data_IF_867899351946
#
_entry.id   IF_867899351946
#
_cell.length_a   1.000
_cell.length_b   1.000
_cell.length_c   1.000
_cell.angle_alpha   90.00
_cell.angle_beta   90.00
_cell.angle_gamma   90.00
#
_symmetry.space_group_name_H-M   'P 1'
#
loop_
_entity.id
_entity.type
_entity.pdbx_description
1 polymer ?
#
# COMPACT_ATOMS: atom_id res chain seq x y z
N UNK A 1 -11.58 1.51 17.14
CA UNK A 1 -10.31 2.67 16.20
C UNK A 1 -11.52 3.33 15.38
N UNK A 2 -11.60 4.98 15.93
CA UNK A 2 -12.30 6.13 15.51
C UNK A 2 -11.66 6.32 13.79
N UNK A 3 -13.08 6.93 13.20
CA UNK A 3 -12.47 7.47 11.68
C UNK A 3 -11.45 8.61 12.22
N UNK A 4 -11.24 9.18 12.57
CA UNK A 4 -10.06 10.64 12.92
C UNK A 4 -8.38 8.99 12.58
N UNK A 5 -8.41 8.41 13.61
CA UNK A 5 -7.47 7.53 13.84
C UNK A 5 -7.14 6.71 12.77
N UNK A 6 -8.82 6.59 11.62
CA UNK A 6 -8.49 5.37 10.35
C UNK A 6 -7.36 6.65 9.24
N UNK A 7 -8.45 8.12 9.44
CA UNK A 7 -7.44 9.29 8.46
C UNK A 7 -6.24 9.64 8.39
N UNK A 8 -6.20 9.78 9.50
CA UNK A 8 -4.10 10.11 10.16
C UNK A 8 -3.42 8.39 9.62
N UNK A 9 -4.14 7.36 9.60
CA UNK A 9 -3.37 6.55 8.82
C UNK A 9 -3.34 5.81 7.37
N UNK A 10 -4.02 6.41 7.05
CA UNK A 10 -3.94 6.58 5.54
C UNK A 10 -3.24 7.59 4.79
N UNK A 11 -3.43 8.63 5.15
CA UNK A 11 -2.74 10.00 4.88
C UNK A 11 -1.21 10.01 5.58
N UNK A 12 -0.54 9.57 6.35
CA UNK A 12 0.49 8.79 7.21
C UNK A 12 1.13 8.01 5.90
N UNK A 13 0.46 6.88 5.92
CA UNK A 13 1.26 5.76 5.05
C UNK A 13 1.18 6.07 3.54
N UNK A 14 0.23 6.66 3.61
CA UNK A 14 0.40 7.33 1.84
C UNK A 14 1.74 8.30 1.95
N UNK A 15 1.96 9.38 2.62
CA UNK A 15 3.06 10.61 2.78
C UNK A 15 4.56 9.20 2.98
N UNK A 16 4.37 8.57 3.57
CA UNK A 16 5.64 7.27 3.78
C UNK A 16 5.96 6.59 3.09
N UNK A 17 4.98 5.86 1.85
CA UNK A 17 4.86 5.35 0.84
C UNK A 17 5.78 5.92 -0.22
N UNK A 18 5.27 7.41 -0.28
CA UNK A 18 5.82 8.06 -1.39
C UNK A 18 7.25 8.87 -1.51
N UNK A 19 7.26 9.39 -0.02
CA UNK A 19 8.76 9.47 0.62
C UNK A 19 9.95 8.41 0.21
N UNK A 20 9.27 7.10 0.19
CA UNK A 20 10.21 6.05 0.40
C UNK A 20 11.33 6.33 -1.53
N UNK A 21 10.90 6.32 -2.35
CA UNK A 21 10.87 6.63 -3.54
C UNK A 21 11.03 7.96 -4.48
N UNK A 22 11.07 8.85 -3.38
CA UNK A 22 11.30 10.48 -4.06
C UNK A 22 12.60 10.66 -4.01
N UNK A 23 12.98 10.75 -5.25
CA UNK A 23 14.03 11.06 -6.15
C UNK A 23 14.81 10.44 -6.48
N UNK A 24 14.67 8.91 -6.64
CA UNK A 24 14.72 7.69 -7.54
C UNK A 24 14.50 8.34 -8.80
N UNK A 25 15.60 8.06 -10.04
CA UNK A 25 14.98 8.24 -11.09
C UNK A 25 14.58 7.21 -11.88
N UNK A 26 13.72 7.17 -13.07
CA UNK A 26 13.15 5.85 -13.74
C UNK A 26 14.24 4.61 -14.12
N UNK A 27 15.36 5.32 -14.31
CA UNK A 27 16.48 4.05 -14.63
C UNK A 27 16.96 3.15 -13.16
N UNK A 28 17.25 4.53 -12.56
CA UNK A 28 17.41 3.53 -10.94
C UNK A 28 16.10 2.58 -10.78
N UNK A 29 14.50 2.92 -10.56
CA UNK A 29 13.46 2.94 -9.87
C UNK A 29 13.06 1.10 -10.43
N UNK A 30 14.14 0.79 -11.66
CA UNK A 30 13.76 -0.50 -12.77
C UNK A 30 14.87 -1.61 -12.47
N UNK A 31 16.04 -1.14 -11.74
CA UNK A 31 16.58 -2.12 -11.35
C UNK A 31 16.43 -2.79 -10.16
N UNK A 32 16.74 -4.29 -10.53
CA UNK A 32 16.18 -5.72 -9.54
C UNK A 32 17.24 -5.94 -8.41
N UNK A 33 17.39 -5.82 -7.29
CA UNK A 33 18.25 -5.97 -6.04
C UNK A 33 18.93 -7.49 -5.94
N UNK A 34 18.33 -8.22 -6.91
CA UNK A 34 18.66 -9.55 -7.40
C UNK A 34 18.10 -10.24 -8.18
N UNK A 35 18.10 -11.99 -8.59
CA UNK A 35 17.48 -12.46 -9.39
C UNK A 35 15.98 -13.21 -8.47
N UNK A 36 14.60 -12.97 -9.40
CA UNK A 36 13.59 -12.53 -8.99
C UNK A 36 13.32 -11.66 -7.71
N UNK A 37 13.80 -10.81 -7.40
CA UNK A 37 13.44 -9.76 -6.66
C UNK A 37 12.76 -8.58 -7.34
N UNK A 38 11.93 -7.93 -6.67
CA UNK A 38 11.19 -6.79 -7.43
C UNK A 38 12.10 -5.42 -7.39
N UNK A 39 11.78 -4.84 -8.33
CA UNK A 39 12.61 -3.18 -8.54
C UNK A 39 11.42 -2.52 -8.09
N UNK A 40 11.85 -1.01 -7.55
CA UNK A 40 11.15 0.16 -6.92
C UNK A 40 9.92 0.06 -8.08
N UNK A 41 9.83 0.10 -9.18
CA UNK A 41 9.04 0.14 -10.02
C UNK A 41 7.67 -0.69 -9.67
N UNK A 42 8.27 -2.00 -9.87
CA UNK A 42 7.57 -2.96 -10.07
C UNK A 42 6.85 -3.33 -8.15
N UNK A 43 7.48 -2.73 -7.36
CA UNK A 43 6.92 -2.69 -6.01
C UNK A 43 5.80 -1.25 -5.68
N UNK A 44 5.95 -0.41 -6.35
CA UNK A 44 4.88 0.86 -6.56
C UNK A 44 3.97 0.69 -7.55
N UNK A 45 4.04 -0.55 -8.71
CA UNK A 45 3.12 -0.84 -9.43
C UNK A 45 1.67 -2.07 -8.62
N UNK A 46 2.79 -3.22 -8.11
CA UNK A 46 2.21 -3.76 -7.26
C UNK A 46 1.27 -3.52 -6.42
N UNK A 47 1.62 -2.02 -5.62
CA UNK A 47 0.74 -1.93 -4.27
C UNK A 47 -0.02 -0.48 -4.92
N UNK A 48 -0.10 0.18 -6.12
CA UNK A 48 -1.01 0.84 -7.05
C UNK A 48 -2.02 0.04 -7.61
N UNK A 49 -1.83 -1.04 -8.20
CA UNK A 49 -2.87 -2.36 -8.64
C UNK A 49 -3.83 -2.86 -7.00
N UNK A 50 -3.04 -3.45 -6.24
CA UNK A 50 -3.73 -3.55 -4.73
C UNK A 50 -4.48 -2.33 -4.25
N UNK A 51 -4.26 -0.98 -4.23
CA UNK A 51 -4.61 -0.09 -3.73
C UNK A 51 -6.15 0.05 -4.47
N UNK A 52 -6.08 -0.29 -5.94
CA UNK A 52 -7.36 0.19 -7.19
C UNK A 52 -8.32 -1.25 -6.71
N UNK A 53 -7.74 -2.22 -6.28
CA UNK A 53 -8.51 -2.79 -5.89
C UNK A 53 -9.39 -3.39 -4.49
N UNK A 54 -8.65 -2.97 -2.91
CA UNK A 54 -9.19 -2.61 -1.96
C UNK A 54 -9.86 -1.47 -2.01
N UNK A 55 -9.85 -0.11 -2.71
CA UNK A 55 -10.85 1.05 -3.04
C UNK A 55 -12.33 0.04 -3.76
N UNK A 56 -12.08 -0.41 -5.08
CA UNK A 56 -13.50 -1.18 -4.87
C UNK A 56 -13.99 -2.10 -4.03
N UNK A 57 -13.38 -2.77 -3.68
CA UNK A 57 -14.18 -3.58 -2.32
C UNK A 57 -14.84 -2.72 -0.97
N UNK A 58 -13.86 -1.51 -0.55
CA UNK A 58 -14.60 -1.08 0.18
C UNK A 58 -15.84 0.16 -0.73
N UNK A 59 -15.87 0.51 -1.47
CA UNK A 59 -16.53 1.35 -2.40
C UNK A 59 -18.24 0.63 -2.81
N UNK A 60 -17.66 -0.36 -3.52
CA UNK A 60 -18.67 -1.06 -4.45
C UNK A 60 -19.20 -2.16 -3.68
N UNK A 61 -18.26 -3.40 -2.97
CA UNK A 61 -18.82 -4.42 -2.49
C UNK A 61 -18.95 -4.78 -0.90
N UNK A 62 -18.82 -3.60 -0.54
CA UNK A 62 -19.04 -3.80 1.23
C UNK A 62 -20.58 -3.85 1.20
N UNK A 63 -21.13 -4.94 2.71
CA UNK A 63 -22.27 -5.24 2.56
C UNK A 63 -22.06 -5.17 4.24
N UNK A 64 -23.85 -5.11 4.80
CA UNK A 64 -23.68 -4.72 6.47
C UNK A 64 -22.79 -6.34 7.05
N UNK A 65 -22.78 -6.46 8.07
CA UNK A 65 -21.73 -7.51 8.69
C UNK A 65 -23.31 -8.45 9.33
N UNK A 66 -22.80 -9.61 8.52
CA UNK A 66 -23.68 -10.66 8.37
C UNK A 66 -22.88 -11.98 9.49
N UNK A 67 -21.84 -11.65 10.26
CA UNK A 67 -21.72 -12.50 11.46
C UNK A 67 -20.46 -11.90 12.40
N UNK A 68 -20.72 -12.40 13.46
CA UNK A 68 -19.85 -11.96 14.52
C UNK A 68 -18.33 -12.36 13.79
N UNK A 69 -17.92 -11.40 12.95
CA UNK A 69 -16.10 -11.31 13.03
C UNK A 69 -15.15 -11.25 14.37
N UNK A 70 -14.34 -11.09 14.42
CA UNK A 70 -13.47 -11.63 15.07
C UNK A 70 -12.92 -10.12 15.34
N UNK A 71 -12.45 -9.15 16.18
CA UNK A 71 -11.47 -7.80 15.92
C UNK A 71 -10.48 -8.18 15.88
N UNK A 72 -9.51 -8.41 14.42
CA UNK A 72 -8.55 -8.43 14.37
C UNK A 72 -7.09 -6.77 14.46
N UNK A 73 -8.31 -5.69 14.37
CA UNK A 73 -7.32 -4.30 14.39
C UNK A 73 -6.29 -4.25 14.96
N UNK A 74 -5.83 -4.90 16.18
CA UNK A 74 -4.47 -5.02 16.83
C UNK A 74 -3.50 -5.92 16.24
N UNK A 75 -3.90 -7.25 15.57
CA UNK A 75 -3.62 -7.82 14.78
C UNK A 75 -2.79 -7.24 13.52
N UNK A 76 -3.52 -6.95 12.59
CA UNK A 76 -2.93 -6.36 11.15
C UNK A 76 -2.47 -4.82 12.12
N UNK A 77 -2.82 -4.02 12.74
CA UNK A 77 -1.20 -3.23 13.35
C UNK A 77 0.09 -3.79 13.51
N UNK A 78 -0.03 -4.70 13.87
CA UNK A 78 1.65 -5.26 14.41
C UNK A 78 1.88 -5.96 13.62
N UNK A 79 1.55 -7.06 12.39
CA UNK A 79 2.08 -7.72 11.87
C UNK A 79 1.71 -7.68 10.63
N UNK A 80 1.51 -6.84 10.02
CA UNK A 80 1.22 -6.72 8.15
C UNK A 80 2.51 -5.79 8.08
N UNK A 81 2.84 -4.68 8.99
CA UNK A 81 4.53 -4.42 8.64
C UNK A 81 6.06 -5.17 8.25
N UNK A 82 5.74 -6.51 9.31
CA UNK A 82 6.73 -7.47 9.54
C UNK A 82 7.79 -7.91 8.13
N UNK A 83 8.39 -7.46 7.84
CA UNK A 83 9.23 -7.73 6.47
C UNK A 83 9.90 -8.83 6.63
N UNK A 84 9.83 -9.86 7.70
CA UNK A 84 11.14 -11.19 8.37
C UNK A 84 9.24 -12.40 8.06
N UNK A 85 8.23 -11.86 7.56
CA UNK A 85 7.47 -12.69 7.31
C UNK A 85 7.05 -12.39 5.63
N UNK A 86 7.92 -13.35 4.38
CA UNK A 86 7.54 -13.16 3.58
C UNK A 86 5.95 -13.44 2.93
N UNK A 87 5.37 -12.23 2.54
CA UNK A 87 4.05 -13.04 1.93
C UNK A 87 4.04 -12.79 0.25
N UNK A 88 3.54 -14.17 -0.22
CA UNK A 88 3.44 -14.23 -1.84
C UNK A 88 2.83 -13.41 -2.51
N UNK A 89 2.17 -12.27 -3.34
CA UNK A 89 1.43 -12.41 -3.73
C UNK A 89 0.86 -13.00 -4.44
N UNK A 90 -0.35 -13.02 -4.64
CA UNK A 90 -1.39 -13.46 -5.87
C UNK A 90 -1.06 -13.43 -7.00
N UNK A 91 -1.18 -14.19 -8.19
CA UNK A 91 -0.85 -13.64 -9.71
C UNK A 91 -1.28 -12.78 -10.31
N UNK A 92 -2.29 -12.02 -9.53
CA UNK A 92 -3.19 -11.48 -10.11
C UNK A 92 -2.50 -9.72 -9.70
N UNK A 93 -2.24 -10.18 -8.46
CA UNK A 93 -1.53 -8.95 -8.07
C UNK A 93 0.56 -8.62 -8.24
N UNK A 94 0.93 -9.65 -9.19
CA UNK A 94 2.40 -9.24 -9.33
C UNK A 94 2.32 -8.21 -10.47
N UNK A 95 4.07 -7.56 -10.60
CA UNK A 95 3.98 -6.63 -12.15
C UNK A 95 3.93 -6.97 -13.04
N UNK A 96 3.29 -6.54 -13.99
CA UNK A 96 3.13 -6.82 -14.99
C UNK A 96 3.55 -5.59 -16.27
N UNK A 97 4.49 -4.69 -15.35
CA UNK A 97 5.12 -4.19 -16.75
C UNK A 97 4.04 -2.17 -17.03
N UNK A 98 2.75 -2.39 -16.06
CA UNK A 98 1.73 -1.40 -16.24
C UNK A 98 2.11 0.10 -16.72
N UNK A 99 3.32 0.13 -16.11
CA UNK A 99 3.54 1.39 -15.67
C UNK A 99 5.17 1.90 -16.66
N UNK A 100 5.11 2.79 -17.68
CA UNK A 100 6.71 3.34 -18.18
C UNK A 100 7.24 4.12 -17.29
N UNK A 101 6.79 5.02 -16.17
CA UNK A 101 7.19 5.74 -15.46
C UNK A 101 6.68 5.70 -13.79
N UNK A 102 7.83 5.89 -12.67
CA UNK A 102 7.36 5.89 -11.49
C UNK A 102 6.45 6.81 -11.28
N UNK A 103 6.69 8.09 -12.37
CA UNK A 103 5.80 9.31 -11.77
C UNK A 103 4.48 8.78 -12.30
N UNK A 104 3.88 7.78 -13.00
CA UNK A 104 2.77 7.27 -13.57
C UNK A 104 2.46 6.90 -12.80
N UNK A 105 2.98 5.40 -12.19
CA UNK A 105 2.61 4.51 -11.03
C UNK A 105 2.31 5.67 -9.95
N UNK A 106 2.77 6.42 -9.23
CA UNK A 106 3.48 7.46 -8.48
C UNK A 106 1.38 8.33 -8.43
N UNK A 107 1.26 8.54 -9.09
CA UNK A 107 0.22 9.42 -9.66
C UNK A 107 -1.65 8.65 -9.47
N UNK A 108 -1.30 7.51 -9.57
CA UNK A 108 -2.35 6.54 -10.37
C UNK A 108 -3.21 5.81 -8.42
N UNK A 109 -1.31 5.80 -8.04
CA UNK A 109 -1.49 5.31 -6.12
C UNK A 109 -2.17 6.46 -5.24
N UNK A 110 -2.00 8.02 -5.94
CA UNK A 110 -2.17 8.94 -5.12
C UNK A 110 -3.49 9.45 -5.49
N UNK A 111 -4.06 9.20 -6.65
CA UNK A 111 -5.72 9.37 -6.59
C UNK A 111 -6.58 7.91 -5.92
N UNK A 112 -6.30 7.10 -6.33
CA UNK A 112 -7.02 5.65 -5.34
C UNK A 112 -6.95 6.06 -4.31
N UNK A 113 -5.54 6.11 -3.20
CA UNK A 113 -5.34 6.87 -2.20
C UNK A 113 -6.15 7.77 -1.51
N UNK A 114 -6.55 8.90 -2.68
CA UNK A 114 -7.06 10.25 -2.43
C UNK A 114 -8.84 9.64 -1.90
N UNK A 115 -9.04 9.17 -3.09
CA UNK A 115 -10.07 8.50 -3.17
C UNK A 115 -11.17 7.44 -2.05
N UNK A 116 -10.26 6.57 -1.20
CA UNK A 116 -9.99 5.90 0.01
C UNK A 116 -10.14 7.06 1.11
N UNK A 117 -9.47 8.19 1.04
CA UNK A 117 -9.36 8.54 2.35
C UNK A 117 -10.85 9.62 2.22
N UNK A 118 -11.27 9.97 0.98
CA UNK A 118 -12.71 10.70 0.25
C UNK A 118 -13.71 10.14 1.10
N UNK A 119 -13.53 8.51 0.51
CA UNK A 119 -14.88 7.46 1.35
C UNK A 119 -14.81 7.40 2.78
N UNK A 120 -13.27 7.57 3.77
CA UNK A 120 -13.85 7.36 5.29
C UNK A 120 -14.18 8.73 5.36
N UNK A 121 -14.09 9.95 4.68
CA UNK A 121 -14.40 11.00 5.64
C UNK A 121 -15.72 11.46 5.25
N UNK A 122 -16.66 10.71 4.31
CA UNK A 122 -17.92 10.99 4.18
C UNK A 122 -18.91 9.77 4.52
N UNK A 123 -18.35 8.95 5.00
CA UNK A 123 -18.74 7.81 5.43
C UNK A 123 -19.63 7.92 6.71
N UNK A 124 -20.88 7.88 6.96
CA UNK A 124 -21.59 8.17 8.20
C UNK A 124 -21.97 6.92 8.49
N UNK A 125 -21.76 5.79 8.13
CA UNK A 125 -21.93 4.24 8.87
C UNK A 125 -20.52 3.57 9.40
N UNK A 126 -20.91 3.41 10.48
CA UNK A 126 -19.73 2.34 11.47
C UNK A 126 -19.21 1.55 10.40
N UNK A 127 -17.55 1.80 10.12
CA UNK A 127 -16.81 0.98 8.97
C UNK A 127 -16.82 -0.59 9.80
N UNK A 128 -16.92 -0.56 11.10
CA UNK A 128 -16.57 -1.88 11.55
C UNK A 128 -18.38 -2.44 11.63
N UNK A 129 -19.30 -2.01 11.34
CA UNK A 129 -20.81 -2.82 10.92
C UNK A 129 -21.04 -2.93 9.82
N UNK A 130 -19.93 -3.18 8.72
CA UNK A 130 -19.95 -3.52 7.17
C UNK A 130 -19.04 -4.33 7.53
N UNK A 131 -18.69 -5.07 6.34
CA UNK A 131 -17.77 -6.16 5.95
C UNK A 131 -17.14 -6.27 4.38
N UNK A 132 -16.40 -6.85 3.85
CA UNK A 132 -15.76 -6.68 2.30
C UNK A 132 -14.93 -8.11 2.62
N UNK A 133 -14.55 -9.13 1.38
CA UNK A 133 -13.67 -10.14 1.28
C UNK A 133 -12.66 -9.69 0.80
N UNK A 134 -11.67 -9.62 1.36
CA UNK A 134 -10.28 -9.72 1.02
C UNK A 134 -9.74 -10.23 -0.07
N UNK A 135 -9.08 -9.79 -1.34
CA UNK A 135 -8.59 -10.91 -2.11
C UNK A 135 -7.66 -11.67 -2.12
N UNK A 136 -7.05 -11.43 -1.07
CA UNK A 136 -6.44 -12.48 -0.55
C UNK A 136 -6.51 -13.88 0.36
N UNK A 137 -6.69 -14.80 0.05
CA UNK A 137 -7.35 -16.12 0.87
C UNK A 137 -6.98 -15.88 2.49
N UNK A 138 -5.67 -15.64 3.01
CA UNK A 138 -5.02 -15.53 4.36
C UNK A 138 -5.85 -14.30 5.41
N UNK A 139 -6.38 -13.25 4.26
CA UNK A 139 -7.09 -12.23 5.25
C UNK A 139 -8.82 -13.05 5.11
N UNK A 140 -9.38 -13.44 4.46
CA UNK A 140 -10.71 -13.53 4.14
C UNK A 140 -11.85 -12.43 4.40
N UNK A 141 -12.93 -12.87 5.11
CA UNK A 141 -13.73 -11.72 5.24
C UNK A 141 -13.07 -10.34 6.54
N UNK A 142 -13.50 -9.67 6.17
CA UNK A 142 -12.96 -8.58 7.56
C UNK A 142 -13.91 -7.55 7.63
N UNK A 143 -13.89 -6.53 8.81
CA UNK A 143 -14.41 -5.38 8.33
C UNK A 143 -14.21 -4.22 7.48
N UNK A 144 -14.94 -3.34 7.11
CA UNK A 144 -14.33 -2.06 6.06
C UNK A 144 -13.46 -1.58 6.91
N UNK A 145 -13.56 -1.47 8.16
CA UNK A 145 -12.76 -0.76 9.24
C UNK A 145 -11.17 -1.33 8.95
N UNK A 146 -10.97 -2.73 9.34
CA UNK A 146 -9.81 -3.49 8.87
C UNK A 146 -9.34 -3.38 7.75
N UNK A 147 -10.47 -3.75 6.64
CA UNK A 147 -10.01 -3.15 5.04
C UNK A 147 -8.82 -1.93 4.88
N UNK A 148 -9.46 -0.80 5.48
CA UNK A 148 -8.84 0.36 5.56
C UNK A 148 -7.83 0.38 6.46
N UNK A 149 -7.44 -0.25 7.40
CA UNK A 149 -5.85 -0.47 8.28
C UNK A 149 -5.04 -1.72 7.66
N UNK A 150 -5.45 -2.37 6.64
CA UNK A 150 -5.00 -3.38 5.67
C UNK A 150 -4.31 -2.43 4.83
N UNK A 151 -4.98 -1.52 4.26
CA UNK A 151 -4.50 -0.46 3.23
C UNK A 151 -3.46 0.57 3.81
N UNK A 152 -3.46 0.74 5.04
CA UNK A 152 -2.39 2.03 5.14
C UNK A 152 -1.18 1.16 5.55
N UNK A 153 -1.40 -0.30 6.19
CA UNK A 153 -0.14 -0.81 6.55
C UNK A 153 0.61 -1.84 5.31
N UNK A 154 -0.69 -2.01 4.96
CA UNK A 154 0.50 -2.71 3.38
C UNK A 154 1.16 -1.67 2.44
N UNK A 155 0.44 -0.32 2.37
CA UNK A 155 1.68 0.66 1.99
C UNK A 155 2.86 0.81 2.49
N UNK A 156 2.87 0.98 4.34
CA UNK A 156 3.58 1.29 4.93
C UNK A 156 4.79 -0.34 4.76
N UNK A 157 4.04 -1.31 4.60
CA UNK A 157 5.21 -2.58 4.24
C UNK A 157 5.95 -2.25 3.19
N UNK A 158 5.33 -1.83 1.91
CA UNK A 158 5.82 -1.72 0.30
C UNK A 158 6.99 -0.20 0.69
N UNK A 159 6.72 0.50 1.63
CA UNK A 159 7.63 1.51 2.09
C UNK A 159 8.99 0.72 2.60
N UNK A 160 9.00 0.02 3.25
CA UNK A 160 9.75 -0.68 3.80
C UNK A 160 10.59 -1.13 2.84
N UNK A 161 9.66 -2.11 2.15
CA UNK A 161 10.54 -2.83 0.95
C UNK A 161 11.53 -1.85 -0.28
N UNK A 162 10.81 -1.44 -0.50
CA UNK A 162 12.01 -0.47 -1.21
C UNK A 162 12.90 0.35 -0.75
N UNK A 163 12.79 0.72 0.90
CA UNK A 163 14.14 0.77 1.90
C UNK A 163 15.34 0.05 1.63
N UNK A 164 14.62 -1.37 2.16
CA UNK A 164 15.77 -2.50 1.57
C UNK A 164 16.28 -2.53 0.33
N UNK A 165 15.67 -2.59 -0.77
CA UNK A 165 16.12 -2.46 -2.16
C UNK A 165 16.78 -1.20 -2.32
N UNK A 166 16.95 0.22 -2.65
CA UNK A 166 17.69 1.07 -2.25
C UNK A 166 18.98 0.95 -1.25
N UNK A 167 18.67 0.32 -0.28
CA UNK A 167 19.96 -0.36 0.50
C UNK A 167 20.86 -1.23 -0.35
N UNK A 168 20.38 -2.16 -0.77
CA UNK A 168 20.93 -3.26 -1.23
C UNK A 168 21.36 -2.42 -2.99
N UNK A 169 20.85 -1.56 -3.64
CA UNK A 169 21.40 -1.30 -4.93
C UNK A 169 22.43 -0.40 -4.55
N UNK A 170 22.37 0.48 -3.13
CA UNK A 170 23.55 1.49 -3.15
C UNK A 170 22.44 3.35 -3.77
N UNK A 171 21.08 3.02 -3.66
CA UNK A 171 20.31 3.78 -4.09
C UNK A 171 19.59 5.13 -3.10
N UNK A 172 20.89 5.94 -2.95
CA UNK A 172 20.81 7.34 -1.48
C UNK A 172 20.23 8.49 -2.61
N UNK A 173 19.21 8.96 -2.22
CA UNK A 173 18.43 10.23 -2.61
C UNK A 173 19.74 11.15 -2.68
N UNK A 174 19.92 11.89 -4.21
CA UNK A 174 21.39 11.99 -4.51
C UNK A 174 22.11 13.44 -3.47
N UNK A 175 23.01 13.16 -3.30
CA UNK A 175 24.38 14.15 -3.50
C UNK A 175 23.88 15.24 -4.41
N UNK A 176 23.38 15.73 -4.66
CA UNK A 176 23.94 17.04 -5.83
C UNK A 176 25.19 16.98 -5.73
N UNK A 177 25.69 16.51 -6.64
CA UNK A 177 27.00 16.59 -6.91
C UNK A 177 27.36 18.36 -7.24
N UNK A 178 28.35 18.74 -5.96
CA UNK A 178 28.56 19.94 -5.74
C UNK A 178 29.08 20.58 -6.75
N UNK A 179 29.17 21.37 -7.70
CA UNK A 179 30.11 21.91 -8.86
C UNK A 179 31.25 22.59 -8.15
N UNK A 180 32.22 21.55 -8.64
CA UNK A 180 33.33 22.14 -8.47
C UNK A 180 34.11 23.26 -9.56
N UNK A 181 33.54 23.90 -9.28
CA UNK A 181 34.62 25.22 -10.23
C UNK A 181 35.43 25.48 -10.18
#
# INVERSE_FOLDING_TARGET
>A
MDQDTLLGLLRTSKQTFLSSFAGISDADSRKHPGENCWSVLDTVEHLTAAEGVMLRLITETRCKKQEDLPNRERLFLAVLTDRRRKMESPESGKPQGRFAHLEEAAAQFTSSRNQAIQFVEQCKEDLGETQVTHPHSAAGTVSTREMVIIMARHAERHALQIEEIKTTLGLHAGKTAGSQG
#
